data_IF_481664312234
#
_entry.id   IF_481664312234
#
_cell.length_a   1.000
_cell.length_b   1.000
_cell.length_c   1.000
_cell.angle_alpha   90.00
_cell.angle_beta   90.00
_cell.angle_gamma   90.00
#
_symmetry.space_group_name_H-M   'P 1'
#
loop_
_entity.id
_entity.type
_entity.pdbx_description
1 polymer ?
#
# COMPACT_ATOMS: atom_id res chain seq x y z
N UNK A 1 5.77 -3.49 29.72
CA UNK A 1 7.00 -2.60 30.17
C UNK A 1 6.70 -1.21 29.28
N UNK A 2 6.50 -0.29 28.98
CA UNK A 2 6.80 0.93 28.39
C UNK A 2 8.62 1.19 28.55
N UNK A 3 8.98 1.79 26.84
CA UNK A 3 10.22 1.93 27.14
C UNK A 3 10.42 3.19 27.35
N UNK A 4 11.30 3.31 28.64
CA UNK A 4 11.82 5.12 28.97
C UNK A 4 12.39 6.01 27.71
N UNK A 5 12.18 7.13 27.32
CA UNK A 5 12.30 7.51 26.34
C UNK A 5 13.99 8.27 26.57
N UNK A 6 14.44 8.70 26.38
CA UNK A 6 15.84 9.39 26.63
C UNK A 6 16.31 10.37 25.19
N UNK A 7 17.93 10.62 25.74
CA UNK A 7 17.89 11.59 23.98
C UNK A 7 18.72 10.42 23.78
N UNK A 8 19.35 10.05 24.24
CA UNK A 8 20.13 8.65 23.26
C UNK A 8 19.49 7.52 22.50
N UNK A 9 17.47 7.71 23.01
CA UNK A 9 16.97 6.89 21.78
C UNK A 9 15.65 7.29 20.98
N UNK A 10 15.53 8.81 21.06
CA UNK A 10 14.35 9.95 20.93
C UNK A 10 15.02 9.49 19.17
N UNK A 11 15.77 8.94 18.71
CA UNK A 11 15.89 8.67 17.39
C UNK A 11 15.60 7.97 16.78
N UNK A 12 15.12 6.76 17.28
CA UNK A 12 14.14 5.64 16.85
C UNK A 12 13.27 5.74 17.18
N UNK A 13 12.56 6.55 18.45
CA UNK A 13 11.62 6.70 18.14
C UNK A 13 10.50 7.63 17.29
N UNK A 14 11.41 8.56 16.83
CA UNK A 14 11.36 9.92 15.43
C UNK A 14 11.36 8.72 14.45
N UNK A 15 12.04 7.95 14.13
CA UNK A 15 11.98 7.03 13.39
C UNK A 15 10.92 6.23 13.36
N UNK A 16 9.91 5.64 14.24
CA UNK A 16 8.86 5.09 14.31
C UNK A 16 7.92 5.84 13.78
N UNK A 17 8.29 6.89 14.05
CA UNK A 17 6.42 7.99 14.05
C UNK A 17 6.69 8.16 12.32
N UNK A 18 8.17 8.60 12.07
CA UNK A 18 8.11 8.95 10.71
C UNK A 18 7.36 7.72 9.66
N UNK A 19 7.71 6.52 9.67
CA UNK A 19 7.73 5.16 9.07
C UNK A 19 6.39 5.60 9.38
N UNK A 20 5.72 4.90 10.58
CA UNK A 20 4.28 4.56 10.70
C UNK A 20 3.46 5.61 9.75
N UNK A 21 3.96 6.75 9.82
CA UNK A 21 2.93 8.04 8.94
C UNK A 21 3.19 7.91 7.81
N UNK A 22 4.19 7.22 7.42
CA UNK A 22 4.61 6.98 5.47
C UNK A 22 3.81 5.63 5.50
N UNK A 23 3.75 4.71 6.42
CA UNK A 23 2.70 3.02 6.06
C UNK A 23 0.75 3.84 6.11
N UNK A 24 0.71 4.61 7.22
CA UNK A 24 -0.88 5.00 7.11
C UNK A 24 -1.19 5.77 5.67
N UNK A 25 -0.23 6.43 5.05
CA UNK A 25 -0.41 7.22 3.55
C UNK A 25 -0.58 6.41 2.54
N UNK A 26 0.09 5.11 2.70
CA UNK A 26 0.03 4.24 1.57
C UNK A 26 -1.56 3.92 1.60
N UNK A 27 -1.99 3.68 2.91
CA UNK A 27 -3.33 2.58 3.06
C UNK A 27 -4.72 3.75 2.35
N UNK A 28 -4.20 5.23 2.33
CA UNK A 28 -5.16 6.16 2.06
C UNK A 28 -5.22 6.31 0.23
N UNK A 29 -4.26 5.47 -0.66
CA UNK A 29 -4.13 5.51 -1.80
C UNK A 29 -5.02 5.31 -2.62
N UNK A 30 -5.91 5.83 -3.48
CA UNK A 30 -6.68 5.36 -4.49
C UNK A 30 -6.50 4.99 -5.88
N UNK A 31 -7.51 4.58 -6.46
CA UNK A 31 -7.43 3.89 -7.73
C UNK A 31 -7.16 5.14 -8.58
N UNK A 32 -8.23 6.32 -8.31
CA UNK A 32 -8.18 8.04 -8.81
C UNK A 32 -6.93 8.62 -8.97
N UNK A 33 -6.08 8.02 -7.69
CA UNK A 33 -4.57 8.85 -7.55
C UNK A 33 -3.66 7.95 -8.68
N UNK A 34 -3.96 6.69 -8.92
CA UNK A 34 -3.05 6.02 -9.89
C UNK A 34 -3.45 6.26 -11.77
N UNK A 35 -5.05 6.36 -11.94
CA UNK A 35 -5.78 6.38 -13.24
C UNK A 35 -6.72 8.02 -13.13
N UNK A 36 -5.88 8.88 -14.47
CA UNK A 36 -6.99 9.28 -14.97
C UNK A 36 -8.43 8.90 -15.22
N UNK A 37 -9.36 9.53 -14.24
CA UNK A 37 -10.52 9.82 -15.09
C UNK A 37 -11.20 10.90 -15.24
N UNK A 38 -10.51 11.46 -15.51
CA UNK A 38 -11.10 13.33 -15.61
C UNK A 38 -11.73 13.40 -16.87
N UNK A 39 -12.14 12.57 -18.00
CA UNK A 39 -12.57 12.49 -19.41
C UNK A 39 -14.05 11.85 -19.16
N UNK A 40 -13.89 11.15 -17.83
CA UNK A 40 -14.99 9.79 -18.07
C UNK A 40 -16.44 10.84 -17.62
N UNK A 41 -17.36 10.93 -18.32
CA UNK A 41 -18.36 11.19 -17.72
C UNK A 41 -19.78 10.21 -17.20
N UNK A 42 -19.74 8.74 -18.28
CA UNK A 42 -20.31 7.64 -17.67
C UNK A 42 -20.14 7.49 -15.98
N UNK A 43 -21.29 6.87 -15.21
CA UNK A 43 -21.08 6.81 -14.09
C UNK A 43 -21.28 5.21 -13.59
N UNK A 44 -21.61 4.49 -14.96
CA UNK A 44 -21.62 2.87 -14.67
C UNK A 44 -20.88 2.20 -16.03
N UNK A 45 -20.83 1.42 -15.81
CA UNK A 45 -20.08 0.34 -16.76
C UNK A 45 -20.31 -1.10 -16.77
N UNK A 46 -19.97 -1.59 -17.61
CA UNK A 46 -20.33 -3.59 -17.52
C UNK A 46 -18.95 -4.26 -17.49
N UNK A 47 -17.87 -3.70 -18.00
CA UNK A 47 -16.54 -3.96 -17.76
C UNK A 47 -15.54 -3.06 -17.59
N UNK A 48 -14.35 -3.78 -16.68
CA UNK A 48 -13.21 -2.69 -16.54
C UNK A 48 -12.17 -3.58 -17.58
N UNK A 49 -11.50 -3.31 -18.17
CA UNK A 49 -10.05 -4.12 -18.76
C UNK A 49 -8.89 -3.38 -18.81
N UNK A 50 -7.62 -3.65 -18.96
CA UNK A 50 -6.16 -3.07 -19.02
C UNK A 50 -5.87 -3.49 -20.38
N UNK A 51 -5.78 -2.58 -21.08
CA UNK A 51 -5.20 -2.56 -22.19
C UNK A 51 -3.85 -1.48 -22.76
N UNK A 52 -2.86 -1.92 -22.98
CA UNK A 52 -1.67 -1.12 -23.09
C UNK A 52 -1.39 -0.91 -21.67
N UNK A 53 -1.35 0.74 -21.90
CA UNK A 53 -0.73 2.14 -20.49
C UNK A 53 -2.36 2.22 -20.40
N UNK A 54 -3.37 1.86 -20.55
CA UNK A 54 -4.76 1.94 -20.09
C UNK A 54 -5.65 1.32 -19.37
N UNK A 55 -6.23 1.76 -18.71
CA UNK A 55 -7.52 1.43 -17.77
C UNK A 55 -8.55 1.57 -18.67
N UNK A 56 -9.73 0.52 -19.27
CA UNK A 56 -10.21 0.89 -20.71
C UNK A 56 -11.97 0.24 -20.02
N UNK A 57 -12.44 1.10 -19.58
CA UNK A 57 -14.07 0.67 -19.11
C UNK A 57 -15.05 0.54 -20.35
N UNK A 58 -15.56 -0.67 -19.99
CA UNK A 58 -16.61 -0.71 -21.32
C UNK A 58 -18.03 -0.72 -20.83
N UNK A 59 -18.55 -0.04 -21.59
CA UNK A 59 -20.33 0.14 -21.25
C UNK A 59 -20.78 0.63 -22.59
N UNK A 60 -21.98 -0.41 -23.19
CA UNK A 60 -22.90 -0.91 -24.50
C UNK A 60 -21.71 -0.65 -25.70
N UNK A 61 -20.58 -1.74 -25.65
CA UNK A 61 -19.49 -1.54 -26.30
C UNK A 61 -19.23 -0.24 -26.89
N UNK A 62 -19.28 0.57 -25.88
CA UNK A 62 -18.18 1.78 -25.46
C UNK A 62 -16.95 1.42 -25.38
N UNK A 63 -15.51 1.55 -25.40
CA UNK A 63 -14.70 1.59 -25.02
C UNK A 63 -13.92 3.19 -24.34
N UNK A 64 -13.54 3.56 -23.05
CA UNK A 64 -13.01 4.84 -22.37
C UNK A 64 -11.88 4.25 -22.30
N UNK A 65 -10.82 5.34 -22.44
CA UNK A 65 -10.03 4.88 -22.20
C UNK A 65 -9.15 5.57 -21.15
N UNK A 66 -8.71 5.54 -20.26
CA UNK A 66 -8.39 5.96 -18.82
C UNK A 66 -6.47 5.74 -18.56
N UNK A 67 -5.64 6.59 -18.60
CA UNK A 67 -4.14 6.41 -18.66
C UNK A 67 -4.05 6.62 -17.17
N UNK A 68 -3.11 5.35 -17.14
CA UNK A 68 -2.53 4.58 -16.01
C UNK A 68 -1.68 5.92 -16.05
N UNK A 69 -1.26 6.50 -14.69
CA UNK A 69 -0.13 7.11 -13.81
C UNK A 69 1.05 6.64 -13.30
N UNK A 70 0.55 5.75 -12.91
CA UNK A 70 1.57 4.91 -12.04
C UNK A 70 1.89 3.15 -12.26
N UNK A 71 2.26 2.40 -11.84
CA UNK A 71 2.49 1.10 -12.12
C UNK A 71 1.53 0.39 -12.62
N UNK A 72 1.74 -0.10 -14.22
CA UNK A 72 0.91 -1.11 -14.39
C UNK A 72 0.26 -2.16 -13.60
N UNK A 73 1.32 -2.90 -13.53
CA UNK A 73 1.02 -4.35 -13.21
C UNK A 73 0.48 -4.13 -11.44
N UNK A 74 0.85 -3.35 -10.63
CA UNK A 74 -0.39 -2.92 -9.62
C UNK A 74 -1.47 -2.75 -10.07
N UNK A 75 -1.44 -2.27 -10.84
CA UNK A 75 -2.93 -1.56 -11.00
C UNK A 75 -3.96 -2.70 -11.68
N UNK A 76 -3.14 -3.66 -12.51
CA UNK A 76 -3.49 -4.87 -12.86
C UNK A 76 -3.74 -5.70 -11.61
N UNK A 77 -3.20 -5.93 -10.47
CA UNK A 77 -3.38 -6.79 -9.54
C UNK A 77 -4.66 -6.36 -8.87
N UNK A 78 -5.02 -4.73 -8.63
CA UNK A 78 -5.93 -4.24 -8.17
C UNK A 78 -7.45 -4.48 -8.55
N UNK A 79 -7.27 -3.96 -10.37
CA UNK A 79 -8.40 -4.28 -10.90
C UNK A 79 -8.92 -6.24 -10.78
N UNK A 80 -7.89 -6.85 -10.93
CA UNK A 80 -8.06 -8.30 -10.62
C UNK A 80 -8.38 -8.77 -9.65
N UNK A 81 -8.33 -8.24 -8.49
CA UNK A 81 -9.04 -8.58 -6.99
C UNK A 81 -10.09 -8.27 -6.87
N UNK A 82 -10.09 -6.96 -7.01
CA UNK A 82 -11.50 -6.02 -6.92
C UNK A 82 -12.58 -6.58 -7.67
N UNK A 83 -12.14 -6.46 -9.30
CA UNK A 83 -13.20 -6.12 -10.29
C UNK A 83 -13.28 -7.68 -11.13
N UNK A 84 -12.44 -8.30 -11.02
CA UNK A 84 -12.74 -9.68 -11.65
C UNK A 84 -12.44 -11.18 -11.15
N UNK A 85 -12.29 -10.74 -9.94
CA UNK A 85 -12.49 -12.22 -8.94
C UNK A 85 -13.46 -12.60 -8.31
N UNK A 86 -14.69 -12.79 -9.41
CA UNK A 86 -16.43 -13.61 -9.20
C UNK A 86 -16.46 -14.15 -10.21
N UNK A 87 -16.09 -15.64 -9.72
CA UNK A 87 -16.74 -16.77 -10.53
C UNK A 87 -18.62 -16.41 -10.37
N UNK A 88 -19.02 -15.89 -9.53
CA UNK A 88 -20.24 -15.14 -9.38
C UNK A 88 -20.54 -14.06 -10.22
N UNK A 89 -20.88 -14.52 -11.43
CA UNK A 89 -21.55 -13.74 -12.70
C UNK A 89 -22.76 -13.57 -12.19
N UNK A 90 -22.77 -12.92 -11.26
CA UNK A 90 -24.07 -11.57 -11.38
C UNK A 90 -24.11 -11.07 -12.30
N UNK A 91 -25.07 -11.62 -13.46
CA UNK A 91 -24.82 -10.83 -14.83
C UNK A 91 -25.21 -9.48 -15.10
N UNK A 92 -25.65 -8.82 -13.16
CA UNK A 92 -26.16 -7.32 -13.42
C UNK A 92 -25.23 -6.15 -12.70
N UNK A 93 -24.27 -7.47 -12.16
CA UNK A 93 -23.43 -5.83 -11.57
C UNK A 93 -22.67 -4.91 -12.47
N UNK A 94 -23.01 -3.64 -12.76
CA UNK A 94 -22.89 -2.83 -13.24
C UNK A 94 -21.45 -2.22 -12.39
N UNK A 95 -19.95 -1.58 -12.98
CA UNK A 95 -19.24 -0.87 -12.05
C UNK A 95 -19.67 0.49 -12.05
N UNK A 96 -19.71 1.30 -11.16
CA UNK A 96 -19.90 2.55 -10.64
C UNK A 96 -18.69 3.55 -11.28
N UNK A 97 -18.34 4.49 -11.48
CA UNK A 97 -17.56 5.63 -11.55
C UNK A 97 -17.06 5.61 -10.09
N UNK A 98 -17.82 5.79 -9.09
CA UNK A 98 -17.42 5.93 -7.76
C UNK A 98 -17.06 5.00 -7.15
N UNK A 99 -17.13 3.74 -7.31
CA UNK A 99 -16.64 2.70 -6.76
C UNK A 99 -15.03 2.31 -7.52
N UNK A 100 -15.12 2.43 -8.32
CA UNK A 100 -13.67 2.74 -9.56
C UNK A 100 -12.89 3.99 -7.99
N UNK A 101 -13.32 5.26 -8.83
CA UNK A 101 -12.48 5.94 -7.75
C UNK A 101 -11.90 6.06 -6.59
N UNK A 102 -12.91 5.76 -4.92
CA UNK A 102 -13.05 5.18 -4.52
C UNK A 102 -12.07 4.00 -4.11
N UNK A 103 -11.97 3.16 -4.68
CA UNK A 103 -11.28 1.66 -4.47
C UNK A 103 -9.54 1.77 -4.03
N UNK A 104 -9.31 1.92 -2.46
CA UNK A 104 -8.63 1.22 -2.22
C UNK A 104 -7.42 0.70 -2.69
N UNK A 105 -6.14 1.32 -3.44
CA UNK A 105 -4.98 0.83 -4.33
C UNK A 105 -4.06 0.77 -2.92
N UNK A 106 -3.99 -0.36 -1.49
CA UNK A 106 -2.80 -1.29 -0.92
C UNK A 106 -1.56 -1.95 -1.53
N UNK A 107 -0.79 -1.22 -1.63
CA UNK A 107 0.65 -2.11 -1.84
C UNK A 107 0.97 -2.83 -0.52
N UNK A 108 0.19 -3.85 -0.11
CA UNK A 108 0.60 -5.05 0.83
C UNK A 108 1.72 -5.54 1.38
N UNK A 109 3.00 -5.41 -0.10
CA UNK A 109 4.37 -5.53 0.23
C UNK A 109 5.23 -4.78 0.65
N UNK A 110 4.78 -3.33 0.45
CA UNK A 110 5.64 -2.09 0.82
C UNK A 110 5.10 -1.79 2.14
N UNK A 111 3.87 -2.07 2.49
CA UNK A 111 3.00 -1.99 3.68
C UNK A 111 3.75 -2.86 4.58
N UNK A 112 3.61 -4.18 4.42
CA UNK A 112 4.59 -5.33 5.40
C UNK A 112 5.71 -5.42 5.67
N UNK A 113 6.78 -4.48 4.57
CA UNK A 113 8.12 -4.54 4.98
C UNK A 113 8.34 -3.10 5.55
N UNK A 114 7.34 -2.13 5.29
CA UNK A 114 7.34 -0.99 6.45
C UNK A 114 7.39 -1.27 8.18
N UNK A 115 5.76 -1.97 7.77
CA UNK A 115 5.68 -2.70 9.47
C UNK A 115 6.66 -3.48 9.88
N UNK A 116 7.64 -4.65 9.10
CA UNK A 116 8.86 -5.34 9.70
C UNK A 116 9.30 -4.28 10.05
N UNK A 117 9.72 -3.48 10.11
CA UNK A 117 10.83 -2.57 9.92
C UNK A 117 10.01 -1.82 11.41
N UNK A 118 9.28 -1.53 11.47
CA UNK A 118 8.74 -0.76 12.65
C UNK A 118 8.64 -1.70 13.69
N UNK A 119 8.34 -2.39 13.59
CA UNK A 119 8.29 -3.54 14.59
C UNK A 119 9.77 -4.07 15.49
N UNK A 120 11.06 -4.27 14.54
CA UNK A 120 12.38 -4.50 15.10
C UNK A 120 12.46 -2.86 15.91
N UNK A 121 12.15 -2.10 14.80
CA UNK A 121 12.57 -0.49 15.76
C UNK A 121 11.86 -0.26 17.15
N UNK A 122 10.75 -0.75 17.28
CA UNK A 122 9.87 -0.90 18.42
C UNK A 122 10.63 -1.75 19.54
N UNK A 123 11.47 -2.91 18.84
CA UNK A 123 11.59 -4.14 19.88
C UNK A 123 13.02 -3.47 20.29
N UNK A 124 13.82 -3.14 19.30
CA UNK A 124 15.31 -2.37 20.07
C UNK A 124 15.31 -1.05 20.95
N UNK A 125 13.59 -0.25 21.04
CA UNK A 125 13.20 1.05 21.89
C UNK A 125 12.70 -0.15 23.48
N UNK A 126 12.09 -1.27 23.31
CA UNK A 126 11.74 -1.83 24.03
C UNK A 126 12.92 -2.69 25.05
N UNK A 127 14.12 -3.12 24.26
CA UNK A 127 15.05 -3.76 24.66
C UNK A 127 15.84 -2.80 24.93
N UNK A 128 16.56 -1.61 25.17
CA UNK A 128 17.49 -0.60 24.97
C UNK A 128 18.80 -1.41 23.96
N UNK A 129 18.15 -1.80 22.85
CA UNK A 129 19.46 -2.04 21.86
C UNK A 129 20.02 -1.11 21.56
N UNK A 130 21.34 -1.23 21.27
CA UNK A 130 22.42 -0.24 20.71
C UNK A 130 22.16 -0.03 19.10
N UNK A 131 21.12 1.12 18.59
CA UNK A 131 21.53 1.23 17.18
C UNK A 131 22.44 1.88 16.83
N UNK A 132 23.45 1.67 15.61
CA UNK A 132 24.53 2.48 15.11
C UNK A 132 23.67 3.68 14.24
N UNK A 133 23.08 2.89 13.22
CA UNK A 133 22.41 3.34 12.34
C UNK A 133 20.79 2.97 11.79
N UNK A 134 20.30 3.98 11.89
CA UNK A 134 18.93 4.05 11.38
C UNK A 134 18.39 4.40 10.10
N UNK A 135 17.44 3.83 9.24
CA UNK A 135 16.88 3.54 7.94
C UNK A 135 16.21 2.10 7.42
N UNK A 136 15.54 2.61 6.57
CA UNK A 136 15.22 1.28 5.99
C UNK A 136 15.94 0.74 5.07
N UNK A 137 17.23 1.21 4.72
CA UNK A 137 18.48 0.68 4.08
C UNK A 137 18.96 -0.33 4.88
N UNK A 138 18.89 0.08 6.30
CA UNK A 138 19.67 -0.68 7.31
C UNK A 138 18.63 -1.93 8.31
N UNK A 139 17.43 -2.41 7.46
CA UNK A 139 16.41 -2.68 8.01
C UNK A 139 16.80 -4.47 8.20
N UNK A 140 17.34 -5.08 7.51
CA UNK A 140 18.47 -5.93 7.18
C UNK A 140 19.15 -6.14 8.69
N UNK A 141 20.18 -5.33 8.77
CA UNK A 141 21.06 -5.05 10.17
C UNK A 141 20.40 -5.19 11.20
N UNK A 142 19.45 -3.91 11.48
CA UNK A 142 18.57 -4.24 12.92
C UNK A 142 17.99 -5.27 12.84
N UNK A 143 17.46 -6.24 12.22
CA UNK A 143 16.90 -7.04 11.98
C UNK A 143 17.62 -8.44 12.66
N UNK A 144 19.32 -8.25 12.34
CA UNK A 144 20.66 -9.07 12.60
C UNK A 144 20.52 -8.75 14.33
N UNK A 145 20.59 -7.51 14.92
CA UNK A 145 20.92 -6.84 15.87
C UNK A 145 19.73 -7.03 17.20
N UNK A 146 18.46 -7.32 16.59
CA UNK A 146 17.52 -7.21 17.28
C UNK A 146 17.51 -8.99 17.81
N UNK A 147 17.65 -9.75 17.01
CA UNK A 147 18.01 -11.75 16.71
C UNK A 147 19.12 -11.74 17.55
N UNK A 148 20.57 -10.80 17.93
CA UNK A 148 21.23 -10.93 18.65
C UNK A 148 21.30 -10.96 20.20
N UNK A 149 19.66 -10.13 20.49
CA UNK A 149 19.25 -9.72 22.32
C UNK A 149 19.08 -11.37 22.60
N UNK A 150 19.22 -11.00 23.87
CA UNK A 150 18.42 -12.44 24.88
C UNK A 150 17.21 -13.20 24.31
N UNK A 151 16.62 -12.05 24.38
CA UNK A 151 14.96 -12.12 23.53
C UNK A 151 14.68 -12.80 22.42
N UNK A 152 14.30 -13.62 21.91
CA UNK A 152 13.60 -13.60 20.51
C UNK A 152 12.34 -14.06 20.60
N UNK A 153 11.77 -13.62 19.68
CA UNK A 153 10.46 -13.86 19.13
C UNK A 153 10.25 -14.87 18.08
#
# INVERSE_FOLDING_TARGET
>A
RVPKITEDNQFIKDEIIKRTEEMLKLEEVKLSDLVDFSDVLMQKFDSVKILDENLVLVKDSKWIKCKIKSDKDFVSKIIQKEFMHNELKLEDKKISLSELKSCPAIEFEKQKALKDYIDDLVFALYFNIRLSEIGFEFADKIKEECKKSKFNW
#
